data_IF_158837925582
#
_entry.id   IF_158837925582
#
_cell.length_a   1.000
_cell.length_b   1.000
_cell.length_c   1.000
_cell.angle_alpha   90.00
_cell.angle_beta   90.00
_cell.angle_gamma   90.00
#
_symmetry.space_group_name_H-M   'P 1'
#
loop_
_entity.id
_entity.type
_entity.pdbx_description
1 polymer ?
#
# COMPACT_ATOMS: atom_id res chain seq x y z
N UNK A 1 -27.57 3.71 0.75
CA UNK A 1 -27.33 2.68 1.74
C UNK A 1 -26.47 2.79 2.51
N UNK A 2 -25.64 2.26 3.65
CA UNK A 2 -24.99 2.27 4.52
C UNK A 2 -24.52 1.41 4.28
N UNK A 3 -23.50 0.95 3.59
CA UNK A 3 -22.26 -0.51 2.78
C UNK A 3 -21.00 -0.58 3.86
N UNK A 4 -21.11 -1.64 4.31
CA UNK A 4 -19.47 -1.55 5.47
C UNK A 4 -18.71 -2.54 4.20
N UNK A 5 -17.60 -2.01 3.83
CA UNK A 5 -16.84 -2.59 2.50
C UNK A 5 -15.58 -2.76 3.32
N UNK A 6 -15.32 -4.62 3.42
CA UNK A 6 -14.15 -4.85 3.87
C UNK A 6 -12.85 -5.01 2.62
N UNK A 7 -11.85 -3.80 3.29
CA UNK A 7 -10.76 -3.90 2.54
C UNK A 7 -9.67 -3.10 2.93
N UNK A 8 -8.17 -3.04 2.26
CA UNK A 8 -7.18 -2.71 3.15
C UNK A 8 -7.12 -0.80 2.24
N UNK A 9 -6.76 -0.40 3.68
CA UNK A 9 -6.53 1.46 3.13
C UNK A 9 -4.89 1.29 3.26
N UNK A 10 -3.81 1.62 2.55
CA UNK A 10 -2.76 2.05 2.35
C UNK A 10 -2.03 1.05 2.74
N UNK A 11 -2.34 -0.24 2.50
CA UNK A 11 -1.45 -1.25 2.10
C UNK A 11 -0.65 -2.27 1.31
N UNK A 12 -2.01 -1.80 0.44
CA UNK A 12 -1.67 -2.48 -1.53
C UNK A 12 -2.17 -0.93 -2.04
N UNK A 13 -1.66 -0.63 -2.92
CA UNK A 13 -2.36 0.46 -3.48
C UNK A 13 -3.63 -0.16 -4.95
N UNK A 14 -3.15 -1.34 -5.10
CA UNK A 14 -4.74 -2.44 -5.39
C UNK A 14 -5.62 -2.96 -4.82
N UNK A 15 -6.21 -2.75 -3.89
CA UNK A 15 -7.01 -2.87 -2.81
C UNK A 15 -8.04 -1.95 -2.62
N UNK A 16 -7.10 -0.36 -2.69
CA UNK A 16 -7.76 0.55 -2.97
C UNK A 16 -8.53 0.75 -4.22
N UNK A 17 -8.02 0.45 -5.50
CA UNK A 17 -8.61 0.57 -6.53
C UNK A 17 -10.05 -0.60 -6.64
N UNK A 18 -9.36 -1.50 -5.91
CA UNK A 18 -10.36 -2.93 -5.77
C UNK A 18 -11.60 -1.99 -5.20
N UNK A 19 -11.51 -1.56 -3.98
CA UNK A 19 -12.40 -0.74 -3.31
C UNK A 19 -13.14 0.25 -4.02
N UNK A 20 -12.55 1.04 -4.67
CA UNK A 20 -13.16 2.26 -5.24
C UNK A 20 -13.84 1.54 -6.42
N UNK A 21 -13.60 0.61 -7.18
CA UNK A 21 -14.60 -0.31 -8.44
C UNK A 21 -15.66 -0.54 -7.90
N UNK A 22 -15.55 -0.78 -6.65
CA UNK A 22 -16.85 -1.96 -5.99
C UNK A 22 -17.74 -0.44 -5.47
N UNK A 23 -17.17 0.41 -4.94
CA UNK A 23 -18.30 1.90 -4.80
C UNK A 23 -18.75 2.14 -6.18
N UNK A 24 -17.95 2.22 -6.84
CA UNK A 24 -18.61 2.62 -8.27
C UNK A 24 -19.25 2.10 -8.99
N UNK A 25 -19.48 0.67 -8.88
CA UNK A 25 -20.22 -0.48 -9.58
C UNK A 25 -21.76 -0.12 -8.60
N UNK A 26 -22.03 0.48 -6.99
CA UNK A 26 -23.00 0.24 -6.87
C UNK A 26 -23.51 1.81 -7.52
N UNK A 27 -22.68 2.96 -7.74
CA UNK A 27 -22.96 4.02 -8.19
C UNK A 27 -23.71 3.98 -9.83
N UNK A 28 -22.74 3.05 -10.26
CA UNK A 28 -23.67 2.88 -11.69
C UNK A 28 -24.36 2.13 -11.94
N UNK A 29 -25.17 1.03 -10.69
CA UNK A 29 -26.59 0.14 -10.63
C UNK A 29 -27.22 1.67 -10.16
N UNK A 30 -27.31 2.69 -9.96
CA UNK A 30 -28.17 3.58 -9.31
C UNK A 30 -28.32 3.48 -7.74
N UNK A 31 -27.23 3.17 -7.32
CA UNK A 31 -27.38 2.95 -5.55
C UNK A 31 -26.45 4.47 -5.37
N UNK A 32 -26.90 4.96 -4.35
CA UNK A 32 -26.05 5.46 -3.28
C UNK A 32 -25.37 5.08 -2.14
N UNK A 33 -24.76 5.26 -2.20
CA UNK A 33 -24.02 4.60 -0.96
C UNK A 33 -23.17 6.03 0.07
N UNK A 34 -23.33 5.03 1.13
CA UNK A 34 -22.44 5.57 1.95
C UNK A 34 -21.36 4.63 2.47
N UNK A 35 -20.48 4.73 2.17
CA UNK A 35 -19.35 4.04 2.23
C UNK A 35 -18.53 3.90 3.77
N UNK A 36 -18.53 3.12 4.54
CA UNK A 36 -17.97 2.79 6.24
C UNK A 36 -17.06 1.44 5.75
N UNK A 37 -15.49 1.65 6.24
CA UNK A 37 -14.22 1.08 5.89
C UNK A 37 -14.34 0.20 6.84
N UNK A 38 -13.76 -1.37 7.06
CA UNK A 38 -13.56 -2.61 7.92
C UNK A 38 -12.06 -2.56 7.20
N UNK A 39 -11.35 -1.85 8.07
CA UNK A 39 -9.98 -1.91 7.44
C UNK A 39 -9.16 -3.21 7.66
N UNK A 40 -8.64 -3.71 7.13
CA UNK A 40 -8.15 -5.25 7.20
C UNK A 40 -6.47 -4.79 6.88
N UNK A 41 -5.94 -3.55 7.12
CA UNK A 41 -4.46 -3.50 7.22
C UNK A 41 -3.64 -4.36 8.16
N UNK A 42 -2.77 -5.03 8.18
CA UNK A 42 -1.91 -6.11 8.70
C UNK A 42 -1.43 -5.43 9.80
N UNK A 43 -1.43 -3.76 10.02
CA UNK A 43 -0.38 -3.34 11.33
C UNK A 43 -1.76 -2.74 12.39
N UNK A 44 -3.27 -3.03 11.98
CA UNK A 44 -4.02 -2.85 12.95
C UNK A 44 -4.95 -4.07 13.27
N UNK A 45 -5.08 -4.98 12.08
CA UNK A 45 -5.25 -6.45 12.78
C UNK A 45 -4.26 -7.83 11.85
N UNK A 46 -3.71 -7.90 12.70
CA UNK A 46 -2.36 -8.88 12.47
C UNK A 46 -3.09 -10.20 12.06
N UNK A 47 -2.58 -11.25 11.45
CA UNK A 47 -3.22 -12.11 11.29
C UNK A 47 -2.41 -13.80 11.90
N UNK A 48 -1.22 -12.95 12.16
CA UNK A 48 -0.43 -13.88 12.86
C UNK A 48 -0.14 -13.50 14.55
N UNK A 49 -0.90 -13.85 15.10
CA UNK A 49 -0.58 -13.38 16.89
C UNK A 49 0.81 -13.92 17.01
N UNK A 50 1.85 -13.37 17.32
CA UNK A 50 3.33 -13.26 17.69
C UNK A 50 2.13 -13.89 19.19
N UNK A 51 2.42 -15.39 19.22
CA UNK A 51 2.43 -15.89 20.45
C UNK A 51 3.50 -15.36 21.60
N UNK A 52 3.66 -14.26 22.42
CA UNK A 52 4.02 -14.03 23.41
C UNK A 52 4.31 -14.82 24.02
N UNK A 53 5.46 -15.71 24.25
CA UNK A 53 6.37 -17.19 24.68
C UNK A 53 5.71 -16.22 26.42
N UNK A 54 5.06 -17.14 27.16
CA UNK A 54 4.29 -16.91 28.40
C UNK A 54 5.72 -16.26 29.62
N UNK A 55 5.33 -15.16 29.72
CA UNK A 55 6.35 -14.84 30.95
C UNK A 55 6.50 -12.94 30.95
N UNK A 56 6.22 -12.24 32.01
CA UNK A 56 6.20 -10.85 32.12
C UNK A 56 5.46 -10.41 31.03
N UNK A 57 5.80 -10.32 29.67
CA UNK A 57 5.23 -9.91 28.54
C UNK A 57 3.62 -9.98 28.08
N UNK A 58 3.24 -10.89 29.06
CA UNK A 58 2.04 -10.94 28.51
C UNK A 58 0.77 -9.91 29.11
N UNK A 59 0.91 -8.76 29.94
CA UNK A 59 0.84 -7.26 29.85
C UNK A 59 1.33 -6.69 28.87
N UNK A 60 2.76 -6.57 28.67
CA UNK A 60 2.91 -6.02 27.34
C UNK A 60 1.87 -6.62 25.73
N UNK A 61 1.18 -7.72 25.52
CA UNK A 61 0.60 -8.00 24.52
C UNK A 61 -0.28 -7.88 24.93
N UNK A 62 -1.25 -7.16 25.79
CA UNK A 62 -2.81 -7.24 25.80
C UNK A 62 -2.32 -5.55 25.44
N UNK A 63 -1.62 -4.99 25.75
CA UNK A 63 -1.56 -3.73 25.25
C UNK A 63 -0.92 -2.93 23.95
N UNK A 64 -0.54 -4.39 23.52
CA UNK A 64 -0.38 -4.64 21.75
C UNK A 64 -1.34 -5.24 21.00
N UNK A 65 -2.57 -5.83 21.82
CA UNK A 65 -3.92 -6.69 21.58
C UNK A 65 -4.97 -5.57 21.79
N UNK A 66 -4.45 -3.89 22.26
CA UNK A 66 -4.89 -2.76 22.32
C UNK A 66 -4.67 -2.09 22.03
N UNK A 67 -4.14 -1.78 21.01
CA UNK A 67 -3.57 -0.21 20.34
C UNK A 67 -4.46 0.25 20.02
N UNK A 68 -5.38 1.21 20.37
CA UNK A 68 -6.34 1.34 19.93
C UNK A 68 -5.58 2.42 18.28
N UNK A 69 -5.91 1.88 17.30
CA UNK A 69 -5.95 2.56 16.24
C UNK A 69 -6.96 3.43 15.51
N UNK A 70 -6.41 4.89 15.57
CA UNK A 70 -7.49 6.14 15.37
C UNK A 70 -8.20 6.27 13.74
N UNK A 71 -7.75 5.14 13.35
CA UNK A 71 -8.66 5.53 11.52
C UNK A 71 -10.22 5.41 11.86
N UNK A 72 -10.59 6.32 10.74
CA UNK A 72 -12.12 6.32 11.03
C UNK A 72 -12.87 5.12 10.25
N UNK A 73 -12.51 3.92 10.69
CA UNK A 73 -13.08 2.64 10.43
C UNK A 73 -13.66 1.73 11.67
N UNK A 74 -14.52 0.58 11.26
CA UNK A 74 -15.22 -0.30 11.85
C UNK A 74 -14.82 -0.83 12.44
N UNK A 75 -14.35 -1.00 14.40
CA UNK A 75 -13.06 -1.09 14.97
C UNK A 75 -14.01 -2.65 15.59
N UNK A 76 -13.00 -3.65 16.38
CA UNK A 76 -13.99 -4.78 16.97
C UNK A 76 -15.01 -4.44 17.87
N UNK A 77 -14.87 -3.10 18.34
CA UNK A 77 -15.70 -2.80 19.57
C UNK A 77 -17.28 -2.22 18.80
N UNK A 78 -16.91 -1.88 17.85
CA UNK A 78 -17.66 -0.86 17.03
C UNK A 78 -18.96 -2.22 16.48
N UNK A 79 -20.09 -2.02 16.89
CA UNK A 79 -21.57 -2.51 16.25
C UNK A 79 -21.84 -2.32 15.24
N UNK A 80 -22.36 -3.07 14.06
CA UNK A 80 -22.63 -2.78 12.40
C UNK A 80 -24.30 -3.14 12.45
N UNK A 81 -24.69 -3.16 13.56
CA UNK A 81 -26.09 -3.09 12.81
C UNK A 81 -26.85 -2.02 12.27
N UNK A 82 -26.11 -0.67 12.15
CA UNK A 82 -26.35 -0.08 11.65
C UNK A 82 -26.10 -0.16 9.93
N UNK A 83 -25.59 -1.38 9.21
CA UNK A 83 -25.56 -1.59 7.96
C UNK A 83 -26.13 -2.20 7.18
N UNK A 84 -26.90 -1.58 6.21
CA UNK A 84 -27.62 -2.21 5.05
C UNK A 84 -27.15 -3.52 4.45
N UNK A 85 -25.52 -4.15 4.32
CA UNK A 85 -24.89 -4.80 3.42
C UNK A 85 -23.59 -4.59 4.08
N UNK A 86 -22.62 -5.42 3.99
CA UNK A 86 -21.31 -5.87 3.80
C UNK A 86 -20.60 -6.49 2.82
N UNK A 87 -19.85 -5.43 2.02
CA UNK A 87 -18.93 -5.98 0.81
C UNK A 87 -17.76 -6.60 1.30
N UNK A 88 -17.22 -7.89 0.77
CA UNK A 88 -15.63 -8.08 0.92
C UNK A 88 -15.40 -7.52 -0.68
N UNK A 89 -14.57 -6.16 -0.78
CA UNK A 89 -14.18 -6.12 -1.83
C UNK A 89 -12.53 -6.81 -1.55
N UNK A 90 -12.18 -7.84 -3.40
CA UNK A 90 -11.57 -8.92 -3.55
C UNK A 90 -10.09 -9.07 -2.99
N UNK A 91 -9.41 -8.38 -2.44
CA UNK A 91 -8.28 -8.88 -1.86
C UNK A 91 -8.19 -10.12 -1.28
N UNK A 92 -6.98 -10.94 -1.46
CA UNK A 92 -6.98 -12.25 -0.80
C UNK A 92 -7.21 -12.27 0.78
N UNK A 93 -6.95 -11.32 1.40
CA UNK A 93 -7.78 -11.37 2.70
C UNK A 93 -8.93 -11.27 3.04
N UNK A 94 -10.19 -12.24 2.35
CA UNK A 94 -11.17 -12.21 2.48
C UNK A 94 -11.57 -12.86 3.14
N UNK A 95 -10.38 -14.11 3.70
CA UNK A 95 -11.19 -15.31 4.90
C UNK A 95 -10.09 -14.80 5.88
N UNK A 96 -10.00 -15.35 7.05
CA UNK A 96 -8.95 -15.74 7.97
C UNK A 96 -9.10 -15.14 9.09
N UNK A 97 -7.91 -15.09 10.00
CA UNK A 97 -8.13 -14.66 11.43
C UNK A 97 -8.17 -12.70 10.92
N UNK A 98 -7.99 -12.29 9.77
CA UNK A 98 -8.65 -10.54 9.59
C UNK A 98 -9.47 -10.11 9.80
N UNK A 99 -10.62 -10.90 9.22
CA UNK A 99 -11.90 -10.93 8.71
C UNK A 99 -12.51 -11.53 10.07
N UNK A 100 -12.46 -12.06 11.06
CA UNK A 100 -12.93 -13.30 12.02
C UNK A 100 -13.93 -11.60 12.76
N UNK A 101 -13.76 -11.01 13.44
CA UNK A 101 -14.55 -10.18 13.84
C UNK A 101 -15.88 -9.20 12.94
N UNK A 102 -15.75 -9.60 11.72
CA UNK A 102 -16.80 -9.02 10.91
C UNK A 102 -17.52 -10.11 10.33
N UNK A 103 -16.92 -11.19 9.53
CA UNK A 103 -17.72 -12.15 10.36
C UNK A 103 -18.45 -12.71 11.04
N UNK A 104 -18.11 -12.58 12.37
CA UNK A 104 -18.89 -12.18 14.01
C UNK A 104 -20.33 -11.65 13.96
N UNK A 105 -19.86 -10.53 13.61
CA UNK A 105 -20.62 -9.37 13.56
C UNK A 105 -21.78 -9.56 12.36
N UNK A 106 -21.87 -9.94 11.13
CA UNK A 106 -22.31 -10.66 9.93
C UNK A 106 -23.29 -11.56 10.65
N UNK A 107 -22.77 -12.28 11.71
CA UNK A 107 -23.94 -13.25 11.80
C UNK A 107 -24.86 -13.11 12.82
N UNK A 108 -24.13 -12.06 13.93
CA UNK A 108 -24.97 -11.57 15.08
C UNK A 108 -26.08 -10.67 14.66
N UNK A 109 -26.03 -9.45 13.64
CA UNK A 109 -27.13 -9.06 12.84
C UNK A 109 -27.46 -9.00 11.46
N UNK A 110 -27.35 -10.47 11.47
CA UNK A 110 -28.00 -11.31 9.86
C UNK A 110 -27.84 -10.09 8.55
N UNK A 111 -26.46 -9.64 8.53
CA UNK A 111 -26.58 -8.34 7.71
C UNK A 111 -26.11 -9.13 6.40
N UNK A 112 -27.15 -9.04 4.90
CA UNK A 112 -26.40 -9.33 3.82
C UNK A 112 -25.13 -9.18 3.60
N UNK A 113 -24.71 -10.00 2.73
CA UNK A 113 -23.23 -9.86 2.09
C UNK A 113 -22.64 -10.25 0.77
N UNK A 114 -22.08 -9.39 -0.20
CA UNK A 114 -21.62 -9.34 -1.33
C UNK A 114 -19.69 -9.72 -1.09
N UNK A 115 -19.59 -10.43 -2.29
CA UNK A 115 -18.11 -10.79 -2.25
C UNK A 115 -18.13 -10.40 -4.05
N UNK A 116 -17.32 -9.16 -3.75
CA UNK A 116 -16.82 -8.90 -5.08
C UNK A 116 -15.55 -9.09 -5.45
N UNK A 117 -15.25 -9.46 -6.75
CA UNK A 117 -13.89 -9.36 -7.20
C UNK A 117 -12.59 -10.41 -6.39
N UNK A 118 -13.42 -11.62 -5.59
CA UNK A 118 -12.48 -12.40 -5.01
C UNK A 118 -11.20 -12.91 -5.56
N UNK A 119 -10.05 -12.96 -5.07
CA UNK A 119 -8.86 -13.55 -5.60
C UNK A 119 -7.78 -14.31 -4.47
N UNK A 120 -7.67 -15.70 -4.93
CA UNK A 120 -6.12 -15.94 -4.43
C UNK A 120 -5.42 -16.35 -5.15
N UNK A 121 -4.24 -17.16 -4.77
CA UNK A 121 -2.82 -17.38 -5.08
C UNK A 121 -2.51 -18.50 -4.62
N UNK A 122 -3.30 -19.17 -3.97
CA UNK A 122 -3.37 -20.51 -3.53
C UNK A 122 -4.45 -21.39 -3.54
N UNK A 123 -4.14 -23.17 -3.80
CA UNK A 123 -5.76 -23.67 -3.87
C UNK A 123 -6.09 -24.12 -2.62
N UNK A 124 -7.30 -24.15 -2.42
CA UNK A 124 -8.31 -24.47 -1.77
C UNK A 124 -9.41 -25.29 -1.65
N UNK A 125 -10.00 -25.75 -0.83
CA UNK A 125 -11.40 -25.95 -0.85
C UNK A 125 -12.36 -25.36 -0.04
N UNK A 126 -13.46 -25.50 -0.38
CA UNK A 126 -14.33 -24.97 0.23
C UNK A 126 -15.05 -25.98 1.04
N UNK A 127 -14.42 -26.23 2.62
CA UNK A 127 -14.67 -26.93 3.34
C UNK A 127 -13.96 -26.79 4.54
N UNK A 128 -14.40 -27.56 6.04
CA UNK A 128 -13.58 -27.06 7.34
C UNK A 128 -12.64 -27.33 7.94
N UNK A 129 -11.49 -27.36 6.37
CA UNK A 129 -10.49 -27.73 6.40
C UNK A 129 -9.68 -26.24 6.05
N UNK A 130 -9.94 -25.14 5.08
CA UNK A 130 -9.95 -24.19 4.69
C UNK A 130 -10.63 -23.02 5.39
N UNK A 131 -11.74 -22.86 5.89
CA UNK A 131 -13.20 -22.08 6.60
C UNK A 131 -13.21 -22.13 7.88
N UNK A 132 -13.23 -21.18 8.73
CA UNK A 132 -14.29 -21.67 9.61
C UNK A 132 -15.45 -21.71 9.52
N UNK A 133 -16.41 -22.45 10.51
CA UNK A 133 -18.04 -22.56 10.48
C UNK A 133 -18.28 -21.40 9.99
N UNK A 134 -18.52 -20.25 10.46
CA UNK A 134 -18.85 -18.74 10.36
C UNK A 134 -18.66 -18.37 8.75
N UNK A 135 -17.44 -18.55 8.47
CA UNK A 135 -17.45 -18.00 7.22
C UNK A 135 -18.06 -18.86 6.18
N UNK A 136 -17.87 -20.28 6.21
CA UNK A 136 -19.04 -20.89 5.40
C UNK A 136 -20.15 -20.85 5.22
N UNK A 137 -21.35 -20.40 6.73
CA UNK A 137 -22.60 -19.72 6.87
C UNK A 137 -22.75 -19.01 5.99
N UNK A 138 -21.44 -17.03 6.19
CA UNK A 138 -21.98 -16.45 5.75
C UNK A 138 -21.64 -16.69 3.93
N UNK A 139 -20.80 -16.95 3.59
CA UNK A 139 -20.56 -17.42 2.29
C UNK A 139 -21.90 -17.90 1.36
N UNK A 140 -22.27 -19.37 2.09
CA UNK A 140 -23.51 -19.99 1.55
C UNK A 140 -24.29 -18.89 1.55
N UNK A 141 -24.88 -18.01 2.89
CA UNK A 141 -26.14 -16.92 2.43
C UNK A 141 -25.95 -15.79 1.61
N UNK A 142 -25.00 -15.50 1.37
CA UNK A 142 -24.18 -14.52 0.45
C UNK A 142 -25.01 -14.58 -0.49
N UNK A 143 -25.64 -12.85 -0.99
CA UNK A 143 -26.48 -12.52 -2.11
C UNK A 143 -25.84 -12.34 -3.08
N UNK A 144 -24.32 -12.60 -3.28
CA UNK A 144 -23.44 -12.77 -4.85
C UNK A 144 -22.04 -12.88 -4.11
N UNK A 145 -21.34 -13.59 -4.93
CA UNK A 145 -20.44 -14.19 -5.28
C UNK A 145 -19.41 -13.67 -6.75
N UNK A 146 -18.59 -12.97 -6.54
CA UNK A 146 -17.48 -13.00 -7.86
C UNK A 146 -16.17 -12.94 -7.72
N UNK A 147 -15.75 -13.71 -8.29
CA UNK A 147 -14.11 -14.54 -8.24
C UNK A 147 -13.87 -13.24 -9.82
N UNK A 148 -12.46 -13.09 -9.19
CA UNK A 148 -11.34 -12.63 -10.20
C UNK A 148 -10.75 -13.56 -11.25
N UNK A 149 -10.22 -14.59 -10.60
CA UNK A 149 -9.41 -15.59 -11.40
C UNK A 149 -10.21 -16.98 -11.84
N UNK A 150 -9.80 -18.06 -12.35
CA UNK A 150 -10.52 -19.06 -12.28
C UNK A 150 -10.25 -20.07 -11.31
N UNK A 151 -8.99 -20.26 -10.56
CA UNK A 151 -8.31 -21.12 -9.60
C UNK A 151 -9.43 -20.57 -8.42
N UNK A 152 -10.02 -19.25 -8.37
CA UNK A 152 -11.19 -19.19 -6.48
C UNK A 152 -12.09 -19.36 -7.14
N UNK A 153 -12.59 -19.42 -8.20
CA UNK A 153 -13.63 -19.62 -8.88
C UNK A 153 -14.36 -20.96 -8.81
N UNK A 154 -12.76 -21.87 -9.14
CA UNK A 154 -12.99 -23.43 -8.79
C UNK A 154 -12.88 -24.24 -7.57
N UNK A 155 -12.22 -22.94 -6.89
CA UNK A 155 -11.82 -23.41 -5.58
C UNK A 155 -13.16 -23.28 -4.10
N UNK A 156 -14.20 -22.24 -4.57
CA UNK A 156 -15.51 -22.09 -3.87
C UNK A 156 -16.89 -22.76 -4.39
N UNK A 157 -16.10 -24.11 -5.19
CA UNK A 157 -17.38 -24.58 -5.95
C UNK A 157 -18.14 -25.45 -4.75
N UNK A 158 -19.07 -25.90 -4.15
CA UNK A 158 -20.40 -25.87 -5.06
C UNK A 158 -21.57 -24.56 -5.06
N UNK A 159 -20.83 -23.44 -4.82
CA UNK A 159 -21.44 -22.40 -4.43
C UNK A 159 -21.68 -21.35 -5.82
N UNK A 160 -22.28 -21.05 -5.97
CA UNK A 160 -22.80 -19.88 -7.11
C UNK A 160 -22.26 -18.76 -7.39
N UNK A 161 -20.62 -18.93 -7.74
CA UNK A 161 -20.00 -18.11 -8.09
C UNK A 161 -20.02 -18.12 -9.43
N UNK A 162 -19.66 -16.30 -9.91
CA UNK A 162 -19.75 -15.83 -11.30
C UNK A 162 -17.96 -15.08 -11.17
N UNK A 163 -17.36 -15.65 -12.56
CA UNK A 163 -16.29 -15.38 -12.76
C UNK A 163 -16.43 -14.26 -13.65
N UNK A 164 -15.83 -12.92 -12.81
CA UNK A 164 -16.37 -11.58 -13.58
C UNK A 164 -14.85 -11.23 -13.57
N UNK A 165 -14.32 -9.88 -14.39
CA UNK A 165 -13.04 -9.04 -14.74
C UNK A 165 -13.00 -8.33 -12.92
N UNK A 166 -12.32 -7.90 -12.66
CA UNK A 166 -11.78 -7.49 -10.99
C UNK A 166 -12.20 -5.70 -11.26
N UNK A 167 -13.00 -6.12 -9.79
CA UNK A 167 -13.73 -4.15 -10.00
C UNK A 167 -12.72 -3.01 -10.20
N UNK A 168 -11.43 -3.49 -10.03
CA UNK A 168 -11.00 -2.47 -10.24
C UNK A 168 -10.39 -1.41 -11.77
N UNK A 169 -10.91 -2.74 -12.66
CA UNK A 169 -11.29 -1.97 -14.07
C UNK A 169 -12.41 -0.96 -13.89
N UNK A 170 -13.23 -0.64 -12.95
CA UNK A 170 -14.25 0.08 -12.67
C UNK A 170 -13.67 1.49 -11.84
N UNK A 171 -12.74 1.62 -11.63
CA UNK A 171 -12.10 2.77 -10.78
C UNK A 171 -11.94 4.11 -11.10
N UNK A 172 -11.46 3.65 -12.70
CA UNK A 172 -11.06 5.17 -13.49
C UNK A 172 -12.16 5.77 -13.66
N UNK A 173 -12.63 6.86 -12.61
CA UNK A 173 -13.80 7.91 -13.15
C UNK A 173 -14.30 8.33 -14.45
N UNK A 174 -12.78 8.63 -15.51
CA UNK A 174 -12.52 8.52 -16.61
C UNK A 174 -11.43 7.91 -17.67
N UNK A 175 -12.09 7.39 -18.75
CA UNK A 175 -11.06 6.96 -19.86
C UNK A 175 -11.08 7.95 -20.58
N UNK A 176 -9.77 8.47 -21.45
CA UNK A 176 -9.15 8.76 -22.29
C UNK A 176 -8.08 8.29 -22.97
N UNK A 177 -8.33 8.57 -24.30
CA UNK A 177 -7.17 7.52 -25.20
C UNK A 177 -6.41 9.00 -25.36
N UNK A 178 -4.69 8.57 -25.44
CA UNK A 178 -3.59 9.65 -25.78
C UNK A 178 -3.23 9.44 -27.10
N UNK A 179 -3.26 10.82 -27.63
CA UNK A 179 -2.64 10.61 -29.23
C UNK A 179 -1.40 11.10 -28.88
N UNK A 180 -0.84 11.92 -28.31
CA UNK A 180 0.35 12.59 -28.09
C UNK A 180 1.07 11.70 -26.99
N UNK A 181 2.01 11.39 -26.97
CA UNK A 181 2.70 11.38 -25.01
C UNK A 181 4.03 12.12 -25.01
N UNK A 182 3.76 13.28 -24.00
CA UNK A 182 4.83 14.22 -23.72
C UNK A 182 5.54 14.09 -21.98
N UNK A 183 4.80 13.09 -22.02
CA UNK A 183 5.11 12.20 -20.25
C UNK A 183 4.96 10.91 -19.92
N UNK A 184 6.17 9.95 -19.51
CA UNK A 184 5.48 8.70 -19.07
C UNK A 184 6.08 8.89 -17.79
N UNK A 185 4.98 8.23 -17.14
CA UNK A 185 5.11 7.39 -15.56
C UNK A 185 5.57 5.89 -15.94
N UNK A 186 6.98 5.80 -14.69
CA UNK A 186 7.65 4.55 -15.20
C UNK A 186 7.22 4.12 -13.54
N UNK A 187 6.79 3.29 -13.56
CA UNK A 187 6.38 2.24 -11.91
C UNK A 187 7.43 1.58 -11.59
N UNK A 188 8.42 2.01 -10.19
CA UNK A 188 9.01 1.72 -9.90
C UNK A 188 8.43 0.63 -8.57
N UNK A 189 8.83 -0.67 -8.78
CA UNK A 189 8.91 -2.27 -7.91
C UNK A 189 9.72 -2.10 -7.23
N UNK A 190 10.28 -2.62 -6.52
CA UNK A 190 11.38 -3.27 -5.79
C UNK A 190 11.50 -4.34 -5.55
N UNK A 191 12.70 -5.34 -5.60
CA UNK A 191 12.40 -7.06 -5.21
C UNK A 191 12.44 -7.08 -3.45
N UNK A 192 13.46 -5.31 -2.67
CA UNK A 192 13.06 -5.55 -1.25
C UNK A 192 12.46 -4.61 -0.35
N UNK A 193 11.43 -4.41 -1.44
CA UNK A 193 9.69 -4.16 -0.63
C UNK A 193 9.14 -4.85 -0.14
N UNK A 194 8.16 -4.50 0.80
CA UNK A 194 7.51 -5.63 2.01
C UNK A 194 6.84 -6.81 1.33
N UNK A 195 6.86 -7.60 1.55
CA UNK A 195 6.29 -9.10 1.55
C UNK A 195 4.64 -8.87 0.99
N UNK A 196 4.83 -9.19 -0.36
CA UNK A 196 3.30 -9.52 -1.25
C UNK A 196 3.14 -7.96 -2.18
N UNK A 197 3.92 -7.20 -1.69
CA UNK A 197 4.22 -6.02 -2.55
C UNK A 197 5.55 -5.85 -3.35
N UNK A 198 6.54 -6.68 -3.06
CA UNK A 198 7.91 -6.32 -3.70
C UNK A 198 7.85 -7.51 -4.98
N UNK A 199 8.66 -7.16 -5.85
CA UNK A 199 8.84 -8.24 -6.97
C UNK A 199 10.30 -9.36 -6.93
N UNK A 200 10.31 -9.73 -7.97
CA UNK A 200 11.27 -10.69 -8.25
C UNK A 200 12.55 -9.73 -8.43
N UNK A 201 14.14 -10.66 -8.06
CA UNK A 201 14.53 -9.94 -8.42
C UNK A 201 15.31 -9.31 -9.77
N UNK A 202 14.90 -10.97 -10.66
CA UNK A 202 14.76 -10.89 -12.24
C UNK A 202 13.88 -9.61 -12.48
N UNK A 203 12.84 -9.28 -11.93
CA UNK A 203 11.68 -8.35 -12.85
C UNK A 203 12.32 -6.84 -12.10
N UNK A 204 13.03 -6.64 -11.43
CA UNK A 204 13.92 -5.46 -10.72
C UNK A 204 14.84 -4.96 -11.67
N UNK A 205 15.67 -6.10 -11.92
CA UNK A 205 16.48 -6.12 -13.02
C UNK A 205 16.35 -5.64 -14.46
N UNK A 206 15.43 -6.32 -14.94
CA UNK A 206 14.57 -6.00 -16.31
C UNK A 206 13.85 -4.44 -16.15
N UNK A 207 13.46 -4.05 -14.80
CA UNK A 207 12.60 -2.81 -15.61
C UNK A 207 14.07 -1.49 -15.28
N UNK A 208 14.88 -1.84 -14.50
CA UNK A 208 15.64 -1.19 -14.13
C UNK A 208 16.97 -0.78 -15.90
N UNK A 209 16.53 -1.77 -16.50
CA UNK A 209 17.47 -2.01 -17.97
C UNK A 209 16.31 -1.21 -18.79
N UNK A 210 15.27 -2.39 -18.51
CA UNK A 210 14.32 -1.35 -19.70
C UNK A 210 14.27 0.57 -19.64
N UNK A 211 13.91 0.88 -18.17
CA UNK A 211 13.96 1.94 -18.20
C UNK A 211 15.46 2.99 -18.52
N UNK A 212 16.24 2.30 -18.26
CA UNK A 212 17.41 3.12 -18.31
C UNK A 212 17.13 3.29 -20.00
N UNK A 213 17.05 1.83 -20.81
CA UNK A 213 17.20 2.14 -22.41
C UNK A 213 15.99 2.77 -22.90
N UNK A 214 15.00 3.15 -22.41
CA UNK A 214 14.08 4.37 -22.44
C UNK A 214 14.08 5.78 -22.72
N UNK A 215 14.10 6.06 -21.02
CA UNK A 215 15.39 7.52 -20.90
C UNK A 215 16.42 7.73 -21.77
N UNK A 216 17.18 6.69 -22.36
CA UNK A 216 18.33 7.24 -23.00
C UNK A 216 18.01 7.39 -24.88
N UNK A 217 16.68 6.56 -25.19
CA UNK A 217 16.35 6.63 -26.55
C UNK A 217 15.13 7.95 -26.41
N UNK A 218 14.46 8.29 -25.40
CA UNK A 218 13.64 9.06 -25.53
C UNK A 218 13.35 10.50 -24.52
N UNK A 219 14.28 10.63 -23.65
CA UNK A 219 14.55 11.49 -22.78
C UNK A 219 14.42 12.54 -23.13
N UNK A 220 15.27 13.38 -24.45
CA UNK A 220 15.55 14.51 -24.84
C UNK A 220 14.09 15.05 -25.70
N UNK A 221 13.31 13.99 -25.95
CA UNK A 221 11.51 14.48 -26.57
C UNK A 221 10.42 13.80 -25.39
N UNK A 222 10.67 13.28 -24.42
CA UNK A 222 9.57 12.57 -23.21
C UNK A 222 10.34 12.80 -22.04
N UNK A 223 9.67 13.70 -21.52
CA UNK A 223 9.65 13.89 -20.10
C UNK A 223 9.26 12.56 -19.33
N UNK A 224 10.04 12.02 -18.34
CA UNK A 224 10.17 10.58 -17.48
C UNK A 224 9.98 10.97 -16.18
N UNK A 225 8.60 10.03 -15.76
CA UNK A 225 8.56 10.57 -14.12
C UNK A 225 8.60 9.28 -13.57
N UNK A 226 9.25 9.00 -12.33
CA UNK A 226 9.33 7.83 -11.80
C UNK A 226 8.21 7.56 -10.55
N UNK A 227 7.19 6.59 -10.59
CA UNK A 227 6.41 6.72 -9.67
C UNK A 227 6.32 5.20 -8.68
N UNK A 228 6.81 5.58 -7.78
CA UNK A 228 6.94 4.61 -6.26
C UNK A 228 5.83 3.69 -6.55
N UNK A 229 5.53 2.37 -6.21
CA UNK A 229 4.15 1.28 -6.33
C UNK A 229 4.48 1.36 -4.66
N UNK A 230 5.10 1.46 -3.91
CA UNK A 230 4.81 1.67 -2.52
C UNK A 230 5.96 2.42 -2.14
N UNK A 231 5.27 2.68 -0.52
CA UNK A 231 6.25 4.11 0.44
C UNK A 231 7.61 3.50 0.32
N UNK A 232 7.80 2.10 1.05
CA UNK A 232 8.76 1.59 1.38
C UNK A 232 9.99 1.24 0.39
N UNK A 233 9.33 2.23 -0.93
CA UNK A 233 10.80 1.95 -2.23
C UNK A 233 11.58 3.15 -2.47
N UNK A 234 10.70 4.34 -1.75
CA UNK A 234 11.68 5.78 -1.68
C UNK A 234 12.85 5.70 -1.32
N UNK A 235 13.49 4.91 -0.52
CA UNK A 235 14.67 4.62 0.41
C UNK A 235 15.70 3.60 -0.80
N UNK A 236 15.42 2.90 -1.58
CA UNK A 236 15.33 2.18 -2.71
C UNK A 236 15.99 3.26 -3.89
N UNK A 237 15.07 3.64 -4.10
CA UNK A 237 15.12 5.04 -5.32
C UNK A 237 16.11 6.04 -5.15
N UNK A 238 16.39 6.11 -3.51
CA UNK A 238 17.22 7.57 -3.02
C UNK A 238 18.85 6.70 -3.13
N UNK A 239 18.46 5.27 -2.69
CA UNK A 239 20.08 4.75 -2.91
C UNK A 239 20.99 4.43 -4.42
N UNK A 240 22.48 4.32 -3.99
CA UNK A 240 23.42 4.68 -5.53
C UNK A 240 22.96 3.30 -6.51
N UNK A 241 21.87 2.70 -6.07
CA UNK A 241 21.58 1.63 -7.30
C UNK A 241 20.79 1.72 -8.11
N UNK A 242 20.45 2.76 -8.05
CA UNK A 242 19.17 3.67 -9.05
C UNK A 242 20.04 4.64 -9.74
N UNK A 243 21.32 4.88 -9.38
CA UNK A 243 21.96 6.43 -10.12
C UNK A 243 22.10 6.41 -11.49
N UNK A 244 21.80 4.96 -12.04
CA UNK A 244 21.97 4.85 -14.03
C UNK A 244 20.82 5.98 -14.37
N UNK A 245 19.60 5.91 -13.73
CA UNK A 245 18.13 6.90 -14.18
C UNK A 245 18.70 8.07 -13.57
N UNK A 246 19.26 9.04 -12.99
CA UNK A 246 19.77 10.01 -12.22
C UNK A 246 20.15 11.00 -13.53
N UNK A 247 20.83 10.65 -14.27
CA UNK A 247 21.02 12.15 -14.90
C UNK A 247 20.23 12.69 -16.33
N UNK A 248 19.37 11.68 -16.27
CA UNK A 248 17.83 12.48 -17.55
C UNK A 248 16.86 12.60 -16.69
N UNK A 249 16.61 12.62 -15.82
CA UNK A 249 15.16 12.76 -14.71
C UNK A 249 15.41 13.96 -14.00
N UNK A 250 14.32 14.62 -14.68
CA UNK A 250 14.27 16.25 -14.15
C UNK A 250 13.11 16.24 -12.40
N UNK A 251 12.53 15.81 -12.31
CA UNK A 251 11.66 15.22 -11.24
C UNK A 251 11.41 14.12 -11.12
N UNK A 252 11.38 13.90 -9.45
CA UNK A 252 10.88 12.91 -8.43
C UNK A 252 9.56 12.75 -8.27
N UNK A 253 8.60 12.42 -8.87
CA UNK A 253 7.23 12.77 -8.13
C UNK A 253 6.58 11.69 -7.08
N UNK A 254 6.38 11.48 -5.61
CA UNK A 254 6.00 11.00 -5.19
C UNK A 254 4.50 10.71 -4.74
N UNK A 255 3.58 10.03 -5.68
CA UNK A 255 1.73 10.28 -5.70
C UNK A 255 1.83 9.32 -4.79
N UNK A 256 1.05 9.67 -3.81
CA UNK A 256 0.82 8.49 -2.79
C UNK A 256 -0.89 9.04 -3.27
N UNK A 257 -1.33 7.87 -2.69
CA UNK A 257 -3.12 7.70 -3.36
C UNK A 257 -4.04 8.91 -2.68
N UNK A 258 -3.27 9.96 -1.84
CA UNK A 258 -3.80 11.26 -1.25
C UNK A 258 -3.88 12.26 -2.00
N UNK A 259 -2.43 12.29 -2.79
CA UNK A 259 -2.60 13.61 -3.62
C UNK A 259 -3.67 13.89 -4.73
N UNK A 260 -4.46 13.25 -5.17
CA UNK A 260 -5.52 13.17 -6.29
C UNK A 260 -7.17 13.83 -5.84
N UNK A 261 -6.94 15.02 -4.77
CA UNK A 261 -7.77 15.34 -4.30
C UNK A 261 -7.28 17.07 -3.80
N UNK A 262 -6.98 18.19 -4.83
CA UNK A 262 -6.83 19.18 -4.20
C UNK A 262 -7.26 19.92 -5.60
N UNK A 263 -7.99 20.05 -6.18
CA UNK A 263 -8.52 21.04 -7.20
C UNK A 263 -9.94 21.06 -7.21
N UNK A 264 -10.54 21.16 -5.51
CA UNK A 264 -11.89 22.52 -5.88
C UNK A 264 -11.36 23.47 -5.94
N UNK A 265 -12.18 23.96 -7.48
CA UNK A 265 -12.59 25.60 -7.76
C UNK A 265 -13.02 26.48 -6.36
N UNK A 266 -12.21 27.65 -6.77
CA UNK A 266 -12.75 28.61 -5.57
C UNK A 266 -13.60 29.95 -6.25
N UNK A 267 -14.83 29.54 -5.76
CA UNK A 267 -15.78 30.52 -6.11
C UNK A 267 -15.98 31.75 -5.12
N UNK A 268 -15.18 33.35 -5.23
CA UNK A 268 -14.86 33.86 -4.41
C UNK A 268 -16.04 34.25 -3.44
N UNK A 269 -15.85 34.98 -2.06
CA UNK A 269 -16.53 35.41 -1.39
C UNK A 269 -15.12 35.68 -0.33
N UNK A 270 -15.06 37.06 -0.20
CA UNK A 270 -13.96 38.41 0.55
C UNK A 270 -14.59 38.45 1.82
N UNK A 271 -14.05 38.31 2.47
CA UNK A 271 -13.49 38.89 4.01
C UNK A 271 -12.37 39.30 4.04
N UNK A 272 -12.00 40.61 4.60
CA UNK A 272 -10.93 41.63 5.11
C UNK A 272 -10.67 40.93 5.97
N UNK A 273 -8.71 40.90 6.34
CA UNK A 273 -7.99 41.54 7.99
C UNK A 273 -8.07 40.12 8.91
N UNK A 274 -7.01 40.02 10.14
CA UNK A 274 -5.91 41.10 9.93
C UNK A 274 -4.58 39.54 10.51
N UNK A 275 -3.55 39.99 10.60
CA UNK A 275 -2.55 40.01 11.44
C UNK A 275 -1.89 38.49 11.37
N UNK A 276 -0.57 38.43 11.39
CA UNK A 276 0.14 37.02 11.22
C UNK A 276 0.82 37.18 12.95
N UNK A 277 1.44 35.94 12.94
CA UNK A 277 3.16 35.64 13.02
C UNK A 277 3.34 34.85 12.80
N UNK A 278 5.14 34.09 13.14
CA UNK A 278 6.05 34.73 12.02
C UNK A 278 6.60 32.88 11.47
N UNK A 279 6.76 32.61 9.99
CA UNK A 279 7.81 32.06 9.55
C UNK A 279 9.26 31.48 10.35
N UNK A 280 9.15 29.69 10.62
CA UNK A 280 10.45 29.53 11.14
C UNK A 280 10.75 29.08 9.57
N UNK A 281 11.61 29.17 8.75
CA UNK A 281 12.59 28.97 7.79
C UNK A 281 13.25 27.74 8.37
N UNK A 282 13.08 26.67 7.11
CA UNK A 282 13.91 25.17 7.50
C UNK A 282 14.84 25.85 6.24
N UNK A 283 15.96 25.24 6.78
CA UNK A 283 17.67 25.45 5.46
C UNK A 283 17.80 25.16 4.32
N UNK A 284 17.09 25.91 3.21
CA UNK A 284 17.63 25.24 1.88
C UNK A 284 19.16 24.79 1.67
N UNK A 285 19.41 23.44 0.95
CA UNK A 285 20.23 23.31 0.53
C UNK A 285 20.62 23.19 -0.98
N UNK A 286 21.72 24.39 -0.59
CA UNK A 286 22.01 25.07 -2.30
C UNK A 286 23.33 24.13 -2.13
N UNK A 287 22.95 23.45 -3.47
CA UNK A 287 23.98 22.23 -3.83
C UNK A 287 24.83 23.41 -4.74
N UNK A 288 26.36 23.54 -4.41
CA UNK A 288 27.15 24.44 -5.05
C UNK A 288 27.83 23.38 -6.38
N UNK A 289 27.53 23.73 -7.43
CA UNK A 289 28.24 23.23 -8.87
C UNK A 289 28.96 24.32 -9.60
N UNK A 290 30.28 24.03 -8.78
CA UNK A 290 31.48 24.31 -9.84
C UNK A 290 32.76 23.37 -9.49
N UNK A 291 33.33 23.00 -10.41
CA UNK A 291 34.13 22.76 -11.16
C UNK A 291 34.81 20.99 -12.22
N UNK A 292 34.55 21.44 -13.17
CA UNK A 292 34.98 20.66 -14.59
C UNK A 292 36.57 20.87 -13.95
N UNK A 293 37.58 19.90 -14.25
CA UNK A 293 38.56 19.85 -15.29
C UNK A 293 39.83 20.23 -14.67
N UNK A 294 40.98 18.97 -14.00
CA UNK A 294 42.32 19.10 -14.60
C UNK A 294 43.07 17.68 -14.32
N UNK A 295 43.13 17.02 -15.57
CA UNK A 295 44.29 16.03 -14.92
C UNK A 295 45.55 15.94 -14.11
N UNK A 296 46.03 15.47 -13.81
CA UNK A 296 47.70 15.27 -13.64
C UNK A 296 47.77 13.92 -12.86
N UNK A 297 48.73 13.29 -13.43
CA UNK A 297 49.48 11.91 -12.80
C UNK A 297 50.72 12.35 -11.75
N UNK A 298 51.02 11.84 -10.63
CA UNK A 298 52.02 11.44 -10.03
C UNK A 298 52.60 10.62 -8.75
N UNK A 299 53.05 9.90 -8.92
CA UNK A 299 53.99 9.53 -7.40
C UNK A 299 53.59 9.76 -6.23
N UNK A 300 53.92 9.45 -5.35
CA UNK A 300 54.98 8.66 -3.93
C UNK A 300 54.59 9.17 -2.72
N UNK A 301 54.44 8.11 -1.80
CA UNK A 301 55.46 7.94 -0.59
C UNK A 301 54.98 8.61 0.62
N UNK A 302 54.30 7.63 1.69
CA UNK A 302 54.23 7.84 3.22
C UNK A 302 55.05 8.67 3.83
N UNK A 303 55.01 9.62 4.64
CA UNK A 303 55.12 9.76 6.12
C UNK A 303 54.04 10.51 6.96
N UNK A 304 54.64 10.50 8.92
CA UNK A 304 54.57 11.14 9.51
C UNK A 304 52.76 10.59 10.39
N UNK A 305 52.91 9.39 11.80
CA UNK A 305 52.65 9.81 12.66
C UNK A 305 53.29 9.79 13.50
N UNK A 306 53.82 10.01 15.07
CA UNK A 306 52.32 10.59 15.78
C UNK A 306 52.57 10.86 16.99
N UNK A 307 51.96 11.48 17.95
CA UNK A 307 52.10 11.82 19.22
C UNK A 307 51.18 11.23 20.06
N UNK A 308 51.36 10.48 20.95
CA UNK A 308 50.96 9.55 22.05
C UNK A 308 50.69 10.49 23.14
N UNK A 309 49.63 10.72 23.67
CA UNK A 309 49.82 10.18 25.20
C UNK A 309 48.53 9.42 25.58
N UNK A 310 49.63 8.76 27.02
CA UNK A 310 48.71 7.30 27.56
C UNK A 310 47.99 7.91 28.84
N UNK A 311 46.86 7.66 29.39
CA UNK A 311 46.95 6.95 30.82
C UNK A 311 46.59 5.81 31.10
N UNK A 312 46.68 5.14 31.61
CA UNK A 312 46.25 3.45 31.71
C UNK A 312 45.19 3.14 32.88
N UNK A 313 44.58 1.75 32.68
CA UNK A 313 44.36 0.90 33.60
C UNK A 313 43.84 -0.06 33.27
N UNK A 314 44.83 -1.32 32.82
CA UNK A 314 44.05 -2.51 32.97
C UNK A 314 43.93 -3.40 34.55
N UNK A 315 43.09 -4.51 34.91
CA UNK A 315 43.21 -5.71 34.60
C UNK A 315 42.40 -6.34 34.93
N UNK A 316 41.91 -7.44 33.86
CA UNK A 316 41.63 -8.98 34.31
C UNK A 316 40.98 -9.33 35.73
N UNK A 317 39.93 -10.46 35.53
CA UNK A 317 40.76 -11.83 35.15
C UNK A 317 38.83 -12.61 34.87
N UNK A 318 38.66 -13.44 34.00
CA UNK A 318 38.54 -14.73 33.42
C UNK A 318 38.22 -15.40 35.15
N UNK A 319 36.61 -15.92 34.89
CA UNK A 319 36.34 -17.29 35.10
C UNK A 319 35.25 -17.86 34.20
#
# INVERSE_FOLDING_TARGET
>A
MKIVFSATRQWNPGDEFILRGCIRAFALAGVDVMPVLFNRHPQIRPAHRRRARWGLGALKSLRARARPFFDNSVKDATDIGFADAVVFAGSPQWRGARVRTLYEKIAAHDVPTCFLGLGTNRHFRFDRRHFSKLELDVLQRSRLITCRDPLTTECLQPLPVRHLPCPAFLSAERVQRRTTIRRVALIFGSDQAVTSNNISPATFAYLCELYARLIAAHGTSIEFELVAHYIDELPHFFARRFAICRCAIRTTRVITPTSIHATTSSSGIACTASASPPRRAYPEFVSCTTCAGKRRVASGRSCCRPARRSTRRCASSMQ
#
